data_IF_369404332887
#
_entry.id   IF_369404332887
#
_cell.length_a   1.000
_cell.length_b   1.000
_cell.length_c   1.000
_cell.angle_alpha   90.00
_cell.angle_beta   90.00
_cell.angle_gamma   90.00
#
_symmetry.space_group_name_H-M   'P 1'
#
loop_
_entity.id
_entity.type
_entity.pdbx_description
1 polymer ?
#
# COMPACT_ATOMS: atom_id res chain seq x y z
N UNK A 1 4.79 -15.43 86.53
CA UNK A 1 4.33 -15.90 85.07
C UNK A 1 4.38 -14.50 84.34
N UNK A 2 5.28 -14.07 83.89
CA UNK A 2 6.24 -12.95 83.04
C UNK A 2 5.22 -12.74 81.90
N UNK A 3 4.71 -11.69 81.44
CA UNK A 3 4.40 -12.13 80.14
C UNK A 3 5.23 -10.51 78.95
N UNK A 4 6.42 -11.18 78.14
CA UNK A 4 6.89 -10.13 77.91
C UNK A 4 6.20 -9.27 76.47
N UNK A 5 5.72 -7.86 77.03
CA UNK A 5 5.60 -7.27 75.68
C UNK A 5 6.43 -6.89 74.38
N UNK A 6 6.11 -7.38 73.41
CA UNK A 6 7.05 -7.10 72.12
C UNK A 6 6.75 -5.84 71.58
N UNK A 7 7.16 -4.78 71.30
CA UNK A 7 6.53 -3.55 70.67
C UNK A 7 7.05 -3.97 69.35
N UNK A 8 6.16 -3.64 68.44
CA UNK A 8 6.36 -3.82 66.69
C UNK A 8 6.66 -2.17 66.35
N UNK A 9 7.80 -1.93 65.49
CA UNK A 9 8.59 -1.07 65.10
C UNK A 9 7.89 -0.39 63.88
N UNK A 10 6.75 -0.08 63.36
CA UNK A 10 6.69 0.09 62.06
C UNK A 10 7.21 1.14 61.34
N UNK A 11 8.35 0.79 60.39
CA UNK A 11 9.00 1.36 59.48
C UNK A 11 7.86 1.51 58.32
N UNK A 12 7.66 3.03 58.09
CA UNK A 12 6.91 2.99 56.75
C UNK A 12 7.87 4.09 56.02
N UNK A 13 8.35 2.77 54.88
CA UNK A 13 8.69 3.22 53.80
C UNK A 13 7.87 3.95 52.65
N UNK A 14 8.11 4.90 52.55
CA UNK A 14 7.54 5.71 51.73
C UNK A 14 8.41 5.63 50.01
N UNK A 15 7.88 4.51 49.33
CA UNK A 15 8.08 4.44 48.18
C UNK A 15 7.59 5.43 47.71
N UNK A 16 8.60 6.43 46.93
CA UNK A 16 8.44 7.38 45.83
C UNK A 16 8.38 6.68 44.14
N UNK A 17 7.03 6.42 43.59
CA UNK A 17 6.98 5.88 42.08
C UNK A 17 7.50 7.28 41.66
N UNK A 18 8.86 6.93 41.12
CA UNK A 18 9.03 7.63 39.95
C UNK A 18 8.08 7.49 38.63
N UNK A 19 6.86 8.10 38.26
CA UNK A 19 6.36 7.85 37.33
C UNK A 19 6.99 8.36 36.43
N UNK A 20 8.16 7.58 35.85
CA UNK A 20 8.88 7.69 34.33
C UNK A 20 7.37 8.14 33.02
N UNK A 21 7.52 9.47 33.36
CA UNK A 21 6.48 9.71 31.84
C UNK A 21 7.68 9.58 30.73
N UNK A 22 7.63 8.07 30.16
CA UNK A 22 8.33 7.75 29.24
C UNK A 22 8.03 9.31 27.86
N UNK A 23 8.99 9.53 27.84
CA UNK A 23 9.15 11.05 26.55
C UNK A 23 8.68 9.95 25.39
N UNK A 24 7.86 10.07 24.57
CA UNK A 24 7.70 9.59 22.97
C UNK A 24 8.45 10.38 22.80
N UNK A 25 9.84 9.36 22.48
CA UNK A 25 10.88 9.82 21.83
C UNK A 25 9.94 9.62 20.35
N UNK A 26 10.31 10.68 19.77
CA UNK A 26 9.99 10.89 18.35
C UNK A 26 11.49 10.22 17.65
N UNK A 27 11.11 9.37 16.40
CA UNK A 27 12.45 8.60 16.02
C UNK A 27 12.79 10.19 15.36
N UNK A 28 14.10 10.14 15.97
CA UNK A 28 15.02 11.40 15.76
C UNK A 28 15.23 11.82 14.39
N UNK A 29 15.40 10.82 13.22
CA UNK A 29 14.99 11.47 11.64
C UNK A 29 14.00 11.34 11.43
N UNK A 30 13.01 11.43 12.42
CA UNK A 30 11.33 11.79 11.08
C UNK A 30 11.24 13.03 9.97
N UNK A 31 10.77 12.44 8.98
CA UNK A 31 10.89 13.37 7.63
C UNK A 31 9.17 14.57 7.95
N UNK A 32 9.93 15.46 8.53
CA UNK A 32 8.52 16.54 8.38
C UNK A 32 8.29 17.13 6.80
N UNK A 33 6.85 17.05 6.62
CA UNK A 33 6.46 17.56 4.82
C UNK A 33 6.46 18.27 4.51
N UNK A 34 7.32 19.00 3.55
CA UNK A 34 7.57 20.28 2.75
C UNK A 34 6.17 20.37 2.67
N UNK A 35 4.74 20.44 2.55
CA UNK A 35 3.72 20.84 2.06
C UNK A 35 3.46 21.30 3.90
N UNK A 36 3.98 21.01 4.83
CA UNK A 36 3.22 22.00 6.01
C UNK A 36 2.88 20.59 6.85
N UNK A 37 2.85 21.27 8.65
CA UNK A 37 2.48 20.40 9.29
C UNK A 37 1.18 19.75 9.26
N UNK A 38 -0.20 20.26 8.70
CA UNK A 38 -1.32 19.58 8.78
C UNK A 38 -1.06 18.63 6.87
N UNK A 39 -0.55 18.77 6.38
CA UNK A 39 -0.57 17.83 5.33
C UNK A 39 -0.50 16.16 5.86
N UNK A 40 -1.55 15.65 4.94
CA UNK A 40 -1.78 14.21 4.86
C UNK A 40 -2.08 13.74 3.82
N UNK A 41 -1.77 14.38 2.52
CA UNK A 41 -1.31 13.75 0.93
C UNK A 41 0.31 13.26 0.81
N UNK A 42 1.12 13.91 1.25
CA UNK A 42 2.47 13.46 1.17
C UNK A 42 2.80 13.81 -0.53
N UNK A 43 3.19 13.10 -1.43
CA UNK A 43 3.98 12.90 -2.29
C UNK A 43 2.63 13.08 -3.65
N UNK A 44 1.31 13.21 -3.24
CA UNK A 44 0.18 13.36 -4.00
C UNK A 44 0.30 14.83 -4.40
N UNK A 45 0.71 15.58 -3.40
CA UNK A 45 0.94 16.50 -3.61
C UNK A 45 1.86 17.53 -4.85
N UNK A 46 2.72 16.01 -5.21
CA UNK A 46 3.27 16.58 -6.30
C UNK A 46 2.46 16.23 -7.66
N UNK A 47 1.39 15.81 -7.68
CA UNK A 47 0.50 15.69 -9.37
C UNK A 47 -0.10 17.30 -9.63
N UNK A 48 0.46 17.84 -10.46
CA UNK A 48 -0.19 19.35 -10.64
C UNK A 48 -1.43 19.38 -12.32
N UNK A 49 -2.05 19.94 -12.15
CA UNK A 49 -2.75 20.41 -13.34
C UNK A 49 -2.15 19.86 -14.49
N UNK A 50 -1.14 19.83 -14.86
CA UNK A 50 -0.06 20.34 -15.70
C UNK A 50 0.19 18.38 -15.88
N UNK A 51 0.33 17.89 -15.21
CA UNK A 51 0.29 16.70 -15.16
C UNK A 51 -0.74 15.77 -15.83
N UNK A 52 -1.62 16.27 -15.05
CA UNK A 52 -3.11 15.37 -15.24
C UNK A 52 -3.33 15.99 -16.93
N UNK A 53 -3.17 17.02 -17.52
CA UNK A 53 -3.30 17.62 -18.58
C UNK A 53 -2.19 16.78 -19.70
N UNK A 54 -0.86 16.54 -19.36
CA UNK A 54 0.39 15.72 -19.79
C UNK A 54 -0.10 14.54 -20.16
N UNK A 55 -0.99 13.72 -18.97
CA UNK A 55 -1.31 12.74 -19.23
C UNK A 55 -2.24 12.31 -20.28
N UNK A 56 -3.03 12.90 -20.27
CA UNK A 56 -4.24 12.69 -21.34
C UNK A 56 -3.77 12.65 -22.75
N UNK A 57 -2.56 13.47 -23.16
CA UNK A 57 -2.12 13.34 -24.29
C UNK A 57 -1.29 12.32 -24.73
N UNK A 58 -0.94 11.60 -23.73
CA UNK A 58 -0.10 9.86 -23.67
C UNK A 58 -1.03 9.00 -24.57
N UNK A 59 -2.59 8.92 -24.49
CA UNK A 59 -4.05 8.19 -24.62
C UNK A 59 -3.41 8.07 -26.56
N UNK A 60 -3.30 7.10 -27.09
CA UNK A 60 -2.91 7.11 -28.35
C UNK A 60 -3.92 5.76 -28.77
N UNK A 61 -3.96 5.12 -28.50
CA UNK A 61 -4.51 4.04 -29.11
C UNK A 61 -6.18 3.95 -28.34
N UNK A 62 -6.61 4.81 -27.40
CA UNK A 62 -8.15 4.93 -27.55
C UNK A 62 -8.11 3.39 -26.30
N UNK A 63 -7.41 2.47 -25.66
CA UNK A 63 -7.01 1.69 -24.57
C UNK A 63 -7.50 1.74 -23.86
N UNK A 64 -8.26 0.72 -22.77
CA UNK A 64 -7.93 0.71 -21.73
C UNK A 64 -7.96 -0.83 -20.60
N UNK A 65 -7.69 -0.77 -19.62
CA UNK A 65 -7.56 -2.06 -18.37
C UNK A 65 -7.36 -1.69 -17.45
N UNK A 66 -8.05 -2.47 -16.60
CA UNK A 66 -8.08 -2.50 -15.36
C UNK A 66 -6.85 -3.54 -14.79
N UNK A 67 -6.92 -2.91 -13.68
CA UNK A 67 -5.35 -3.39 -13.31
C UNK A 67 -5.09 -3.78 -12.38
N UNK A 68 -6.42 -4.44 -11.39
CA UNK A 68 -6.66 -5.48 -10.39
C UNK A 68 -6.31 -6.94 -11.02
N UNK A 69 -6.38 -7.36 -9.74
CA UNK A 69 -6.58 -9.14 -9.78
C UNK A 69 -8.13 -9.18 -9.74
N UNK A 70 -8.33 -10.22 -10.34
CA UNK A 70 -9.57 -11.05 -9.71
C UNK A 70 -9.67 -11.26 -7.99
N UNK A 71 -10.18 -10.96 -7.16
CA UNK A 71 -10.55 -11.69 -5.91
C UNK A 71 -11.61 -12.24 -5.32
N UNK A 72 -10.99 -13.27 -4.00
CA UNK A 72 -11.55 -14.24 -3.82
C UNK A 72 -11.45 -14.52 -2.36
N UNK A 73 -11.99 -15.69 -1.79
CA UNK A 73 -11.98 -16.47 -0.75
C UNK A 73 -10.21 -17.09 -0.89
N UNK A 74 -9.88 -17.36 -2.11
CA UNK A 74 -8.77 -18.52 -1.87
C UNK A 74 -7.62 -17.44 -2.04
N UNK A 75 -7.84 -16.08 -2.89
CA UNK A 75 -6.59 -15.44 -3.16
C UNK A 75 -5.49 -15.31 -2.06
N UNK A 76 -4.20 -15.74 -2.38
CA UNK A 76 -3.06 -15.19 -1.56
C UNK A 76 -2.81 -13.82 -0.79
N UNK A 77 -2.94 -14.21 0.48
CA UNK A 77 -2.97 -13.12 1.45
C UNK A 77 -1.64 -13.25 3.02
N UNK A 78 -1.22 -12.04 2.80
CA UNK A 78 -0.55 -11.92 4.41
C UNK A 78 -1.07 -12.48 5.59
N UNK A 79 -0.83 -13.82 6.43
CA UNK A 79 -1.43 -14.25 7.85
C UNK A 79 -1.74 -13.34 8.42
N UNK A 80 -2.77 -13.06 9.19
CA UNK A 80 -4.29 -13.96 8.99
C UNK A 80 -5.20 -13.15 8.12
N UNK A 81 -4.88 -13.03 7.26
CA UNK A 81 -6.11 -11.98 6.61
C UNK A 81 -7.19 -12.99 5.95
N UNK A 82 -8.17 -12.50 5.90
CA UNK A 82 -9.40 -13.58 5.27
C UNK A 82 -10.44 -12.94 4.28
N UNK A 83 -11.03 -13.30 3.98
CA UNK A 83 -11.70 -12.81 2.67
C UNK A 83 -13.17 -14.07 2.55
N UNK A 84 -14.71 -13.29 2.65
CA UNK A 84 -15.59 -14.16 2.33
C UNK A 84 -16.87 -13.31 2.33
N UNK A 85 -17.63 -13.84 0.80
CA UNK A 85 -18.72 -13.42 -0.01
C UNK A 85 -19.40 -13.91 0.76
N UNK A 86 -20.81 -13.04 0.80
CA UNK A 86 -21.69 -13.79 0.87
C UNK A 86 -23.26 -12.85 0.80
N UNK A 87 -24.21 -13.81 -0.42
CA UNK A 87 -25.02 -13.01 -1.25
C UNK A 87 -26.59 -13.33 0.14
N UNK A 88 -27.41 -12.49 0.48
CA UNK A 88 -28.53 -12.53 1.07
C UNK A 88 -30.02 -12.07 -0.19
N UNK A 89 -30.80 -12.57 0.26
CA UNK A 89 -32.61 -12.17 -0.26
C UNK A 89 -33.26 -11.75 0.52
N UNK A 90 -33.25 -10.82 1.19
CA UNK A 90 -34.09 -10.66 2.67
C UNK A 90 -35.48 -10.18 2.09
N UNK A 91 -36.66 -10.98 2.84
CA UNK A 91 -37.46 -10.90 2.19
C UNK A 91 -37.95 -11.80 1.07
N UNK A 92 -37.00 -13.01 0.91
CA UNK A 92 -37.30 -13.43 -0.26
C UNK A 92 -37.07 -14.89 -0.18
N UNK A 93 -37.70 -15.28 0.97
CA UNK A 93 -37.54 -16.66 1.70
C UNK A 93 -38.36 -17.81 0.43
N UNK A 94 -38.16 -19.01 0.54
CA UNK A 94 -38.59 -19.75 -0.40
C UNK A 94 -39.22 -19.38 -1.46
N UNK A 95 -38.19 -18.32 -2.30
CA UNK A 95 -38.96 -17.97 -3.79
C UNK A 95 -40.27 -16.96 -3.45
N UNK A 96 -40.20 -16.14 -2.69
CA UNK A 96 -41.22 -14.96 -2.34
C UNK A 96 -40.80 -13.68 -3.16
N UNK A 97 -41.73 -13.07 -3.50
CA UNK A 97 -41.16 -11.70 -4.71
C UNK A 97 -41.75 -10.58 -3.69
N UNK A 98 -41.38 -9.51 -4.16
CA UNK A 98 -41.80 -8.00 -2.99
C UNK A 98 -42.72 -7.42 -3.80
N UNK A 99 -43.94 -6.78 -3.24
CA UNK A 99 -44.35 -5.55 -3.65
C UNK A 99 -45.48 -6.45 -4.95
N UNK A 100 -46.35 -5.42 -5.25
CA UNK A 100 -47.20 -6.04 -6.92
C UNK A 100 -46.56 -6.14 -8.05
N UNK A 101 -44.99 -5.29 -8.13
CA UNK A 101 -44.31 -5.78 -9.12
C UNK A 101 -43.24 -6.82 -9.11
N UNK A 102 -43.63 -7.55 -8.08
CA UNK A 102 -42.63 -8.90 -8.19
C UNK A 102 -41.57 -8.69 -8.18
N UNK A 103 -40.90 -7.83 -7.71
CA UNK A 103 -39.55 -7.39 -7.50
C UNK A 103 -38.26 -8.48 -6.76
N UNK A 104 -37.52 -8.90 -7.44
CA UNK A 104 -36.61 -10.24 -6.82
C UNK A 104 -35.59 -9.44 -7.44
N UNK A 105 -34.06 -9.68 -5.84
CA UNK A 105 -33.16 -8.67 -5.68
C UNK A 105 -32.10 -9.73 -4.88
N UNK A 106 -31.10 -9.65 -4.49
CA UNK A 106 -29.71 -9.36 -3.92
C UNK A 106 -29.08 -8.64 -3.84
N UNK A 107 -28.86 -8.88 -2.63
CA UNK A 107 -27.74 -7.83 -2.10
C UNK A 107 -26.34 -8.61 -1.29
N UNK A 108 -25.33 -8.03 -1.05
CA UNK A 108 -24.08 -9.13 -1.00
C UNK A 108 -23.37 -8.46 0.53
N UNK A 109 -22.67 -8.88 0.97
CA UNK A 109 -22.14 -8.95 2.16
C UNK A 109 -20.66 -9.24 2.26
N UNK A 110 -19.60 -8.28 2.24
CA UNK A 110 -18.44 -8.48 1.94
C UNK A 110 -17.51 -8.25 3.39
N UNK A 111 -17.33 -9.40 3.94
CA UNK A 111 -15.87 -9.16 4.85
C UNK A 111 -14.88 -9.66 4.57
N UNK A 112 -13.96 -8.40 4.61
CA UNK A 112 -12.76 -9.07 3.92
C UNK A 112 -11.27 -8.01 4.88
N UNK A 113 -10.22 -8.19 5.01
CA UNK A 113 -9.38 -7.37 5.45
C UNK A 113 -8.64 -6.40 4.23
N UNK A 114 -8.81 -5.52 4.07
CA UNK A 114 -8.62 -4.27 3.30
C UNK A 114 -7.64 -4.70 2.14
N UNK A 115 -6.28 -5.11 2.56
CA UNK A 115 -4.68 -5.49 2.06
C UNK A 115 -5.14 -6.91 1.54
N UNK A 116 -6.29 -7.41 0.77
CA UNK A 116 -6.15 -8.88 0.08
C UNK A 116 -6.61 -7.93 -1.21
N UNK A 117 -5.49 -8.91 -2.09
CA UNK A 117 -5.89 -8.51 -3.52
C UNK A 117 -5.53 -7.35 -4.12
N UNK A 118 -5.79 -6.56 -4.61
CA UNK A 118 -5.08 -5.12 -5.31
C UNK A 118 -5.41 -3.74 -4.54
N UNK A 119 -4.49 -3.73 -3.72
CA UNK A 119 -4.57 -2.44 -2.95
C UNK A 119 -3.43 -1.38 -2.91
N UNK A 120 -4.15 -0.40 -2.23
CA UNK A 120 -3.66 1.21 -2.09
C UNK A 120 -3.27 1.30 -0.83
N UNK A 121 -2.22 1.36 -0.20
CA UNK A 121 -1.47 1.99 1.07
C UNK A 121 -1.46 2.90 1.64
N UNK A 122 -2.29 3.52 2.66
CA UNK A 122 -1.85 4.71 2.87
C UNK A 122 -0.99 5.06 3.76
N UNK A 123 -1.08 6.37 4.28
CA UNK A 123 0.20 7.01 4.68
C UNK A 123 0.21 6.54 6.40
N UNK A 124 -1.29 5.85 6.86
CA UNK A 124 -1.21 5.19 8.44
C UNK A 124 -0.72 3.95 8.08
N UNK A 125 -0.58 3.26 6.96
CA UNK A 125 -0.46 1.96 6.53
C UNK A 125 0.92 1.20 7.99
N UNK A 126 1.78 2.19 7.74
CA UNK A 126 3.61 1.64 8.13
C UNK A 126 3.96 3.06 8.82
N UNK A 127 4.67 2.69 10.40
CA UNK A 127 5.64 4.09 10.74
C UNK A 127 6.61 3.00 11.37
N UNK A 128 7.47 4.19 12.06
CA UNK A 128 8.99 3.56 12.17
C UNK A 128 9.15 4.24 13.52
N UNK A 129 9.10 3.26 14.57
CA UNK A 129 9.23 3.44 15.77
C UNK A 129 7.95 4.57 16.81
N UNK A 130 6.74 4.18 16.00
CA UNK A 130 5.61 4.13 16.60
C UNK A 130 5.14 6.07 16.00
N UNK A 131 6.09 6.33 14.90
CA UNK A 131 6.05 7.64 14.19
C UNK A 131 5.59 7.23 12.79
N UNK A 132 4.86 8.05 12.25
CA UNK A 132 4.36 7.63 10.73
C UNK A 132 5.11 8.91 10.10
N UNK A 133 4.31 8.95 8.69
CA UNK A 133 3.98 10.43 7.72
C UNK A 133 4.15 11.71 8.44
N UNK A 134 5.22 12.82 8.00
CA UNK A 134 5.17 13.79 8.50
C UNK A 134 5.27 14.31 10.09
N UNK A 135 6.04 13.06 10.70
CA UNK A 135 6.38 13.09 12.20
C UNK A 135 5.25 13.12 12.98
N UNK A 136 3.73 12.26 12.65
CA UNK A 136 2.99 12.16 13.09
C UNK A 136 3.17 11.14 14.36
N UNK A 137 2.90 11.24 16.11
CA UNK A 137 2.89 9.82 16.49
C UNK A 137 1.81 9.33 16.30
N UNK A 138 1.80 7.79 16.82
CA UNK A 138 0.73 6.45 16.20
C UNK A 138 -0.32 6.98 17.23
N UNK A 139 -0.37 7.48 18.44
CA UNK A 139 -0.97 7.70 19.40
C UNK A 139 -2.40 9.13 18.77
N UNK A 140 -1.91 9.58 17.76
CA UNK A 140 -2.55 10.84 17.42
C UNK A 140 -3.13 10.00 15.74
N UNK A 141 -2.58 9.36 15.21
CA UNK A 141 -3.07 8.84 14.25
C UNK A 141 -4.18 7.90 14.09
N UNK A 142 -4.24 6.74 15.20
CA UNK A 142 -5.12 5.56 15.83
C UNK A 142 -5.98 5.97 16.62
N UNK A 143 -7.07 5.38 16.12
CA UNK A 143 -8.40 5.37 17.00
C UNK A 143 -8.35 4.34 17.41
N UNK A 144 -9.73 3.89 17.91
CA UNK A 144 -10.86 2.75 18.15
C UNK A 144 -11.51 2.09 16.95
N UNK A 145 -12.03 3.34 16.50
CA UNK A 145 -13.15 3.31 15.25
C UNK A 145 -12.55 3.22 13.85
N UNK A 146 -10.90 3.33 13.96
CA UNK A 146 -10.62 3.94 12.44
C UNK A 146 -9.41 4.93 12.84
N UNK A 147 -8.61 4.91 11.53
CA UNK A 147 -7.68 6.34 11.97
C UNK A 147 -8.26 8.13 12.20
N UNK A 148 -7.73 8.15 12.40
CA UNK A 148 -7.77 10.16 12.90
C UNK A 148 -7.21 10.82 12.19
N UNK A 149 -5.85 10.09 11.46
CA UNK A 149 -5.41 11.05 10.54
C UNK A 149 -4.56 9.92 9.34
N UNK A 150 -4.49 10.53 8.35
CA UNK A 150 -4.43 9.59 6.96
C UNK A 150 -4.98 8.46 6.71
N UNK A 151 -6.33 9.00 6.97
CA UNK A 151 -7.59 7.57 6.40
C UNK A 151 -7.79 7.79 4.95
N UNK A 152 -8.36 6.59 4.54
CA UNK A 152 -8.41 7.08 3.09
C UNK A 152 -9.47 7.55 2.31
N UNK A 153 -10.23 8.13 3.20
CA UNK A 153 -11.31 9.31 3.12
C UNK A 153 -10.97 10.78 2.91
N UNK A 154 -9.54 11.06 3.23
CA UNK A 154 -8.71 12.03 2.68
C UNK A 154 -8.36 11.81 1.28
N UNK A 155 -7.66 10.67 0.79
CA UNK A 155 -7.10 10.57 -0.56
C UNK A 155 -7.93 10.82 -1.95
N UNK A 156 -7.39 12.35 -2.63
CA UNK A 156 -8.27 12.78 -3.31
C UNK A 156 -8.57 12.14 -4.75
N UNK A 157 -8.35 10.87 -4.63
CA UNK A 157 -8.15 10.40 -6.02
C UNK A 157 -7.26 10.91 -7.11
N UNK A 158 -6.59 10.09 -8.33
CA UNK A 158 -5.30 10.01 -8.79
C UNK A 158 -5.87 9.88 -9.84
N UNK A 159 -5.57 10.66 -10.90
CA UNK A 159 -4.97 10.64 -12.55
C UNK A 159 -4.22 11.83 -12.90
N UNK A 160 -3.00 10.47 -13.20
CA UNK A 160 -1.53 11.25 -13.78
C UNK A 160 -0.90 10.21 -14.66
N UNK A 161 0.21 10.33 -15.06
CA UNK A 161 1.00 9.62 -15.83
C UNK A 161 1.31 8.29 -15.25
N UNK A 162 1.55 6.91 -15.95
CA UNK A 162 1.93 5.91 -15.23
C UNK A 162 3.12 5.77 -16.38
N UNK A 163 4.42 5.13 -15.09
CA UNK A 163 5.58 4.39 -16.30
C UNK A 163 5.77 3.48 -15.54
N UNK A 164 5.48 2.20 -16.51
CA UNK A 164 5.39 0.63 -16.87
C UNK A 164 6.78 0.30 -16.82
N UNK A 165 7.58 -0.35 -15.73
CA UNK A 165 8.71 -0.83 -16.07
C UNK A 165 8.70 -2.24 -15.77
N UNK A 166 8.99 -2.83 -17.43
CA UNK A 166 9.47 -4.14 -17.60
C UNK A 166 10.50 -4.60 -17.08
N UNK A 167 10.16 -5.59 -16.05
CA UNK A 167 11.50 -5.94 -15.57
C UNK A 167 11.88 -7.50 -16.23
N UNK A 168 10.42 -8.34 -16.53
CA UNK A 168 10.76 -9.36 -17.13
C UNK A 168 11.91 -9.14 -18.35
N UNK A 169 11.21 -8.32 -19.54
CA UNK A 169 12.37 -8.26 -20.32
C UNK A 169 13.56 -7.21 -20.20
N UNK A 170 13.60 -7.18 -19.25
CA UNK A 170 15.03 -6.57 -18.88
C UNK A 170 16.16 -7.92 -18.43
N UNK A 171 15.43 -8.11 -17.64
CA UNK A 171 16.31 -9.71 -17.26
C UNK A 171 15.90 -10.99 -18.04
N UNK A 172 15.27 -10.94 -19.16
CA UNK A 172 14.78 -12.13 -20.17
C UNK A 172 14.12 -13.68 -19.35
N UNK A 173 13.70 -12.94 -18.13
CA UNK A 173 12.61 -13.80 -17.31
C UNK A 173 11.47 -13.87 -17.38
N UNK A 174 10.61 -15.17 -17.62
CA UNK A 174 9.05 -14.71 -18.00
C UNK A 174 8.26 -14.18 -16.30
N UNK A 175 8.95 -15.40 -15.50
CA UNK A 175 8.76 -14.64 -13.82
C UNK A 175 9.98 -14.15 -13.31
N UNK A 176 10.09 -13.52 -12.49
CA UNK A 176 11.47 -12.76 -11.83
C UNK A 176 11.59 -13.29 -10.84
N UNK A 177 12.57 -14.32 -10.69
CA UNK A 177 12.67 -15.06 -9.14
C UNK A 177 12.94 -14.37 -8.05
N UNK A 178 12.56 -15.29 -6.89
CA UNK A 178 12.26 -14.83 -5.74
C UNK A 178 13.64 -13.63 -5.14
N UNK A 179 13.50 -13.10 -4.15
CA UNK A 179 14.41 -12.49 -3.83
C UNK A 179 15.44 -11.45 -4.76
N UNK A 180 15.14 -10.64 -5.56
CA UNK A 180 15.68 -10.28 -6.97
C UNK A 180 15.01 -8.91 -6.75
N UNK A 181 16.64 -8.00 -5.92
CA UNK A 181 15.91 -6.72 -5.71
C UNK A 181 16.07 -5.75 -7.37
N UNK A 182 15.32 -4.63 -7.18
CA UNK A 182 14.73 -3.47 -8.14
C UNK A 182 15.59 -2.25 -7.50
N UNK A 183 17.00 -1.97 -7.43
CA UNK A 183 17.50 -0.56 -7.25
C UNK A 183 17.74 0.32 -8.54
N UNK A 184 18.60 1.22 -8.15
CA UNK A 184 18.66 2.39 -8.95
C UNK A 184 18.92 1.52 -10.29
N UNK A 185 20.24 1.29 -10.79
CA UNK A 185 20.64 0.21 -11.80
C UNK A 185 20.15 -0.27 -12.73
N UNK A 186 18.59 -1.53 -12.03
CA UNK A 186 17.82 -1.82 -12.64
C UNK A 186 16.63 -1.12 -12.93
N UNK A 187 16.45 -0.15 -12.28
CA UNK A 187 15.21 1.01 -12.66
C UNK A 187 15.86 1.83 -14.03
N UNK A 188 17.17 2.17 -14.06
CA UNK A 188 17.69 2.80 -15.37
C UNK A 188 18.03 2.28 -16.17
N UNK A 189 18.03 0.70 -16.23
CA UNK A 189 18.26 0.15 -17.02
C UNK A 189 16.82 -0.13 -17.86
N UNK A 190 15.74 -0.30 -17.04
CA UNK A 190 14.54 -1.16 -17.40
C UNK A 190 14.30 0.40 -18.42
N UNK A 191 14.74 1.35 -17.80
CA UNK A 191 13.96 3.13 -19.04
C UNK A 191 14.77 2.65 -19.69
N UNK A 192 16.03 2.67 -19.39
CA UNK A 192 17.01 2.72 -21.38
C UNK A 192 16.47 1.99 -22.10
N UNK A 193 16.16 0.37 -21.52
CA UNK A 193 15.78 -0.57 -22.87
C UNK A 193 14.38 -0.25 -23.09
N UNK A 194 13.63 0.50 -22.78
CA UNK A 194 12.32 0.87 -23.43
C UNK A 194 12.41 2.46 -23.99
N UNK A 195 13.28 2.96 -24.21
CA UNK A 195 13.57 4.07 -25.23
C UNK A 195 14.08 5.48 -24.43
N UNK A 196 14.90 4.90 -23.42
CA UNK A 196 15.55 6.10 -23.17
C UNK A 196 14.16 7.10 -21.92
N UNK A 197 13.07 6.04 -21.57
CA UNK A 197 12.53 6.93 -20.74
C UNK A 197 12.66 7.53 -19.78
N UNK A 198 11.77 8.67 -19.39
CA UNK A 198 12.13 9.52 -17.83
C UNK A 198 11.19 9.19 -16.39
N UNK A 199 11.19 8.93 -15.74
CA UNK A 199 10.51 9.28 -14.52
C UNK A 199 10.22 10.53 -14.19
N UNK A 200 9.29 11.38 -13.88
CA UNK A 200 8.89 12.91 -13.71
C UNK A 200 8.13 12.46 -12.15
N UNK A 201 8.61 14.18 -11.70
CA UNK A 201 7.38 14.38 -10.63
C UNK A 201 6.42 14.36 -10.29
N UNK A 202 5.24 13.48 -9.79
CA UNK A 202 4.17 13.12 -9.81
C UNK A 202 3.92 11.78 -10.52
N UNK A 203 4.79 11.16 -11.40
CA UNK A 203 4.36 9.87 -12.27
C UNK A 203 4.17 8.95 -10.85
N UNK A 204 3.21 8.09 -11.32
CA UNK A 204 3.33 6.73 -11.24
C UNK A 204 4.13 5.66 -11.37
N UNK A 205 4.79 4.33 -10.39
CA UNK A 205 5.74 3.66 -11.33
C UNK A 205 5.49 2.04 -10.83
N UNK A 206 4.99 2.09 -12.02
CA UNK A 206 4.70 0.51 -11.68
C UNK A 206 5.49 -1.11 -12.34
N UNK A 207 6.00 -1.94 -11.20
CA UNK A 207 7.10 -2.73 -11.91
C UNK A 207 6.52 -3.67 -12.46
N UNK A 208 6.56 -4.42 -13.70
CA UNK A 208 6.23 -5.92 -14.09
C UNK A 208 7.28 -6.84 -13.66
N UNK A 209 6.85 -7.91 -13.08
CA UNK A 209 8.02 -8.63 -12.72
C UNK A 209 7.08 -10.25 -13.25
N UNK A 210 6.14 -10.50 -13.41
CA UNK A 210 5.52 -11.60 -14.36
C UNK A 210 4.82 -12.50 -12.83
N UNK A 211 5.08 -12.16 -11.62
CA UNK A 211 4.78 -12.49 -10.60
C UNK A 211 3.05 -13.03 -10.58
N UNK A 212 2.36 -12.03 -10.68
CA UNK A 212 0.93 -12.02 -11.08
C UNK A 212 0.55 -13.77 -11.59
N UNK A 213 1.43 -14.12 -12.61
CA UNK A 213 1.10 -15.31 -13.06
C UNK A 213 1.14 -16.61 -12.47
N UNK A 214 1.55 -16.68 -11.01
CA UNK A 214 1.60 -17.48 -10.02
C UNK A 214 0.18 -17.79 -9.28
N UNK A 215 -0.43 -16.51 -9.49
CA UNK A 215 -1.91 -16.73 -8.74
C UNK A 215 -3.08 -18.02 -9.39
N UNK A 216 -3.40 -18.36 -8.80
CA UNK A 216 -4.61 -19.74 -8.79
C UNK A 216 -3.06 -20.94 -9.57
N UNK A 217 -1.70 -20.91 -9.81
CA UNK A 217 -1.25 -21.65 -10.23
C UNK A 217 -0.16 -22.11 -8.95
N UNK A 218 0.55 -21.49 -8.74
CA UNK A 218 1.20 -21.60 -7.32
C UNK A 218 1.01 -20.89 -6.43
N UNK A 219 0.12 -20.63 -5.75
CA UNK A 219 -0.78 -19.98 -4.74
C UNK A 219 0.53 -19.85 -3.60
N UNK A 220 1.28 -21.06 -3.27
CA UNK A 220 2.13 -21.29 -2.05
C UNK A 220 3.35 -20.47 -2.52
N UNK A 221 3.97 -20.66 -3.58
CA UNK A 221 5.21 -19.83 -4.35
C UNK A 221 4.73 -18.49 -4.13
N UNK A 222 3.73 -17.98 -4.75
CA UNK A 222 3.35 -16.24 -4.67
C UNK A 222 3.48 -16.30 -3.18
N UNK A 223 2.77 -16.47 -2.47
CA UNK A 223 2.83 -15.81 -1.52
C UNK A 223 4.02 -15.90 0.04
N UNK A 224 4.53 -16.77 -0.61
CA UNK A 224 6.05 -16.89 0.22
C UNK A 224 7.25 -15.92 0.19
N UNK A 225 7.36 -15.61 -1.00
CA UNK A 225 8.38 -14.50 -1.53
C UNK A 225 8.35 -14.00 -2.72
N UNK A 226 8.86 -13.29 -2.90
CA UNK A 226 8.80 -12.47 -4.61
C UNK A 226 9.64 -11.67 -4.91
N UNK A 227 10.25 -11.41 -6.24
CA UNK A 227 11.43 -9.72 -6.42
C UNK A 227 10.45 -8.58 -6.23
N UNK A 228 11.16 -7.77 -6.27
CA UNK A 228 10.35 -6.19 -5.63
C UNK A 228 11.84 -5.34 -5.78
N UNK A 229 10.94 -3.95 -5.21
CA UNK A 229 11.56 -2.64 -4.78
C UNK A 229 13.18 -2.84 -3.79
N UNK A 230 13.78 -2.44 -3.88
CA UNK A 230 14.94 -2.68 -2.65
C UNK A 230 15.40 -0.60 -2.03
N UNK A 231 15.69 -1.54 -1.35
CA UNK A 231 15.90 0.14 -0.40
C UNK A 231 16.28 1.38 -1.10
N UNK A 232 17.36 0.80 -2.12
CA UNK A 232 18.11 2.34 -2.39
C UNK A 232 17.43 2.47 -3.72
N UNK A 233 16.80 1.55 -4.18
CA UNK A 233 15.22 1.91 -5.56
C UNK A 233 14.50 2.72 -5.26
N UNK A 234 13.52 2.35 -3.49
CA UNK A 234 13.16 2.81 -3.26
C UNK A 234 13.41 4.52 -2.31
N UNK A 235 14.33 4.73 -2.47
CA UNK A 235 15.06 6.04 -1.63
C UNK A 235 15.56 7.02 -3.45
N UNK A 236 15.88 6.41 -4.29
CA UNK A 236 15.87 6.75 -5.60
C UNK A 236 14.59 7.26 -6.37
N UNK A 237 13.22 6.50 -6.57
CA UNK A 237 11.95 6.80 -6.60
C UNK A 237 11.92 8.33 -6.10
N UNK A 238 11.71 7.98 -4.45
CA UNK A 238 10.94 9.07 -3.61
C UNK A 238 11.79 10.47 -3.95
N UNK A 239 13.08 10.38 -4.00
CA UNK A 239 13.68 11.59 -4.60
C UNK A 239 13.21 11.84 -5.66
N UNK A 240 13.31 11.57 -6.78
CA UNK A 240 12.89 12.19 -8.56
C UNK A 240 11.40 12.29 -7.99
N UNK A 241 10.64 12.17 -6.83
CA UNK A 241 8.90 12.90 -6.54
C UNK A 241 8.03 12.35 -7.45
N UNK A 242 8.32 10.63 -7.22
CA UNK A 242 7.05 9.90 -7.90
C UNK A 242 5.87 9.99 -6.78
N UNK A 243 4.48 10.30 -7.26
CA UNK A 243 3.29 10.18 -6.16
C UNK A 243 2.88 8.82 -5.68
N UNK A 244 3.37 7.83 -6.44
CA UNK A 244 3.30 6.21 -6.09
C UNK A 244 3.94 5.76 -6.60
N UNK A 245 3.84 4.27 -5.87
CA UNK A 245 4.36 3.26 -6.64
C UNK A 245 3.95 1.63 -6.45
N UNK A 246 4.08 0.96 -7.48
CA UNK A 246 3.28 -0.27 -7.80
C UNK A 246 4.24 -1.56 -8.10
N UNK A 247 3.26 -2.68 -7.92
CA UNK A 247 4.00 -4.14 -8.48
C UNK A 247 2.84 -4.75 -8.65
N UNK A 248 3.11 -5.91 -9.64
CA UNK A 248 2.05 -7.09 -9.68
C UNK A 248 2.68 -8.37 -8.50
N UNK A 249 3.05 -8.17 -7.22
CA UNK A 249 3.77 -8.31 -6.67
C UNK A 249 2.67 -7.70 -5.57
N UNK A 250 2.54 -9.21 -4.10
CA UNK A 250 1.57 -8.94 -2.91
C UNK A 250 2.52 -7.43 -1.89
N UNK A 251 3.72 -7.39 -1.99
CA UNK A 251 4.57 -6.82 -0.85
C UNK A 251 5.30 -5.59 -1.63
N UNK A 252 5.18 -5.13 -2.45
CA UNK A 252 6.06 -4.47 -3.70
C UNK A 252 7.50 -4.59 -3.30
N UNK A 253 7.90 -4.42 -1.83
CA UNK A 253 9.36 -4.47 -1.69
C UNK A 253 9.75 -5.98 -1.86
N UNK A 254 11.36 -6.39 -2.29
CA UNK A 254 11.72 -7.87 -2.25
C UNK A 254 11.40 -8.50 -1.11
N UNK A 255 11.25 -9.62 -1.47
CA UNK A 255 10.96 -10.50 0.04
C UNK A 255 12.00 -11.92 -0.87
N UNK A 256 13.10 -13.00 -0.08
CA UNK A 256 13.51 -11.98 0.94
C UNK A 256 14.42 -11.01 1.68
N UNK A 257 14.06 -10.02 2.31
CA UNK A 257 14.46 -8.63 2.59
C UNK A 257 16.12 -8.37 2.40
N UNK A 258 16.46 -7.24 1.72
CA UNK A 258 17.71 -7.24 1.37
C UNK A 258 19.28 -7.30 2.73
N UNK A 259 18.17 -6.95 3.70
CA UNK A 259 19.34 -7.42 5.15
C UNK A 259 18.31 -7.96 6.10
N UNK A 260 19.25 -8.77 6.49
CA UNK A 260 18.53 -9.36 7.63
C UNK A 260 18.02 -8.45 9.05
N UNK A 261 16.93 -8.83 9.30
CA UNK A 261 16.48 -8.19 10.69
C UNK A 261 15.49 -6.58 10.10
N UNK A 262 15.75 -6.45 8.75
CA UNK A 262 15.09 -5.11 7.94
C UNK A 262 13.60 -6.12 7.11
N UNK A 263 12.39 -5.38 8.10
CA UNK A 263 10.97 -5.68 7.91
C UNK A 263 10.20 -4.53 7.32
N UNK A 264 9.97 -5.01 6.09
CA UNK A 264 9.06 -3.61 5.34
C UNK A 264 9.95 -2.55 5.33
N UNK A 265 11.39 -2.16 5.27
CA UNK A 265 11.81 -1.48 5.09
C UNK A 265 11.61 -0.12 3.77
N UNK A 266 11.56 -0.79 2.78
CA UNK A 266 11.02 -0.40 1.79
C UNK A 266 9.49 0.69 1.59
N UNK A 267 8.65 0.44 2.56
CA UNK A 267 7.48 0.54 3.16
C UNK A 267 7.57 2.12 3.57
N UNK A 268 8.59 1.78 5.00
CA UNK A 268 8.80 2.67 5.94
C UNK A 268 9.19 3.82 4.67
N UNK A 269 10.32 3.42 4.06
CA UNK A 269 10.87 4.56 3.38
C UNK A 269 9.82 5.52 2.46
N UNK A 270 9.02 4.83 1.71
CA UNK A 270 8.11 5.26 0.86
C UNK A 270 7.17 5.86 1.65
N UNK A 271 6.53 5.15 2.66
CA UNK A 271 5.10 5.83 3.48
C UNK A 271 5.26 6.56 4.76
N UNK A 272 6.30 6.32 5.71
CA UNK A 272 6.62 7.23 6.77
C UNK A 272 7.53 8.07 6.19
N UNK A 273 8.77 8.18 5.48
CA UNK A 273 10.06 9.10 5.27
C UNK A 273 9.52 10.16 3.83
N UNK A 274 8.56 9.60 3.37
CA UNK A 274 8.85 10.63 2.12
C UNK A 274 7.25 10.64 1.88
N UNK A 275 6.47 10.16 2.06
CA UNK A 275 4.48 10.35 1.89
C UNK A 275 4.69 9.39 0.36
N UNK A 276 4.93 8.67 -0.13
CA UNK A 276 4.88 7.95 -1.46
C UNK A 276 3.71 6.77 -1.20
N UNK A 277 2.71 6.89 -1.90
CA UNK A 277 1.82 5.61 -1.72
C UNK A 277 2.16 4.05 -2.42
N UNK A 278 1.49 3.49 -1.74
CA UNK A 278 2.09 1.93 -2.57
C UNK A 278 0.77 1.36 -2.99
N UNK A 279 0.91 0.79 -4.17
CA UNK A 279 0.08 -0.40 -5.12
C UNK A 279 0.18 -1.72 -4.99
N UNK A 280 0.02 -2.37 -4.45
CA UNK A 280 0.27 -3.88 -4.53
C UNK A 280 -0.82 -4.57 -5.45
N UNK A 281 -0.56 -6.17 -6.02
CA UNK A 281 -1.12 -6.65 -6.81
C UNK A 281 -1.27 -5.94 -8.32
N UNK A 282 -1.20 -5.08 -8.78
CA UNK A 282 -1.25 -4.07 -9.61
C UNK A 282 -0.82 -4.59 -11.55
N UNK A 283 -1.46 -5.30 -11.67
CA UNK A 283 -1.05 -5.86 -13.11
C UNK A 283 -1.07 -4.86 -14.52
N UNK A 284 -0.03 -4.78 -15.21
CA UNK A 284 0.14 -4.17 -15.96
C UNK A 284 0.88 -5.10 -17.77
N UNK A 285 0.12 -6.38 -17.55
CA UNK A 285 1.03 -7.44 -18.67
C UNK A 285 0.28 -6.96 -19.84
N UNK A 286 -0.86 -6.64 -20.18
CA UNK A 286 -1.78 -6.30 -21.23
C UNK A 286 -0.95 -4.99 -22.31
N UNK A 287 -0.92 -4.36 -21.27
CA UNK A 287 -0.05 -2.72 -21.92
C UNK A 287 1.68 -3.45 -22.09
N UNK A 288 2.37 -3.96 -21.48
CA UNK A 288 3.56 -4.20 -21.91
C UNK A 288 3.42 -5.14 -22.50
N UNK A 289 2.47 -6.23 -23.49
CA UNK A 289 2.45 -6.95 -24.79
C UNK A 289 1.82 -5.87 -25.60
N UNK A 290 1.01 -5.07 -25.27
CA UNK A 290 1.25 -4.06 -26.69
C UNK A 290 2.29 -3.37 -26.77
N UNK A 291 3.44 -3.18 -25.92
CA UNK A 291 4.56 -2.45 -26.46
C UNK A 291 4.37 -0.92 -25.37
N UNK A 292 3.35 -0.75 -24.74
CA UNK A 292 3.08 0.17 -24.21
C UNK A 292 3.82 0.61 -23.23
N UNK A 293 4.65 1.26 -22.42
CA UNK A 293 5.47 1.23 -20.99
C UNK A 293 4.66 3.21 -20.75
N UNK A 294 4.16 3.57 -21.07
CA UNK A 294 3.86 4.75 -20.32
C UNK A 294 2.14 5.53 -20.67
N UNK A 295 1.19 5.53 -19.98
CA UNK A 295 0.08 6.05 -20.22
C UNK A 295 -0.76 6.88 -19.57
N UNK A 296 -1.78 7.21 -19.19
CA UNK A 296 -2.33 7.60 -18.09
C UNK A 296 -2.99 6.31 -17.34
N UNK A 297 -3.31 6.57 -15.40
CA UNK A 297 -3.79 5.87 -14.39
C UNK A 297 -4.35 6.91 -13.92
N UNK A 298 -5.57 6.13 -13.43
CA UNK A 298 -7.02 6.68 -12.97
C UNK A 298 -6.63 5.71 -11.29
N UNK A 299 -6.75 6.22 -10.29
CA UNK A 299 -6.72 5.42 -9.25
C UNK A 299 -7.58 6.15 -8.19
N UNK A 300 -8.98 5.88 -7.73
CA UNK A 300 -10.33 6.30 -7.26
C UNK A 300 -10.47 4.87 -5.75
N UNK A 301 -9.79 5.18 -4.75
CA UNK A 301 -10.22 4.15 -3.64
C UNK A 301 -11.43 4.88 -3.47
N UNK A 302 -12.55 3.28 -2.59
CA UNK A 302 -13.17 3.26 -1.98
C UNK A 302 -13.27 4.46 -0.56
N UNK A 303 -13.88 5.49 0.18
CA UNK A 303 -13.63 6.73 0.71
C UNK A 303 -14.22 5.90 1.97
N UNK A 304 -13.56 5.08 2.58
CA UNK A 304 -14.39 4.68 3.82
C UNK A 304 -13.53 5.63 5.25
N UNK A 305 -14.01 5.92 6.07
CA UNK A 305 -13.49 6.46 6.54
C UNK A 305 -12.41 5.98 8.03
N UNK A 306 -11.53 6.98 8.40
CA UNK A 306 -10.18 5.70 9.04
C UNK A 306 -10.00 4.64 8.65
N UNK A 307 -10.21 4.36 6.96
CA UNK A 307 -9.44 2.93 6.88
C UNK A 307 -8.07 3.37 6.63
N UNK A 308 -7.32 2.53 6.34
CA UNK A 308 -5.92 2.95 6.64
C UNK A 308 -5.24 1.87 4.81
N UNK A 309 -5.87 1.17 4.36
CA UNK A 309 -5.67 0.82 2.74
C UNK A 309 -6.99 0.85 2.32
N UNK A 310 -7.05 1.18 1.00
CA UNK A 310 -8.01 0.41 0.01
C UNK A 310 -7.73 -0.78 -0.89
N UNK A 311 -9.16 -1.69 -1.03
CA UNK A 311 -9.19 -2.08 -2.18
C UNK A 311 -9.26 -0.89 -3.21
N UNK A 312 -8.79 -1.52 -4.47
CA UNK A 312 -8.54 -0.36 -5.56
C UNK A 312 -8.46 -1.23 -6.77
N UNK A 313 -9.27 -0.69 -7.96
CA UNK A 313 -9.01 -1.03 -9.46
C UNK A 313 -8.72 -0.11 -10.15
N UNK A 314 -7.02 0.11 -10.19
CA UNK A 314 -6.44 1.34 -11.06
C UNK A 314 -6.91 1.02 -12.82
N UNK A 315 -7.43 2.27 -13.15
CA UNK A 315 -7.37 2.20 -14.82
C UNK A 315 -6.14 2.78 -15.47
N UNK A 316 -6.01 2.13 -15.93
CA UNK A 316 -4.76 2.52 -17.32
C UNK A 316 -4.97 2.53 -18.73
N UNK A 317 -5.31 3.98 -19.24
CA UNK A 317 -5.37 4.06 -20.21
C UNK A 317 -4.22 4.50 -21.05
N UNK A 318 -4.27 3.97 -22.61
CA UNK A 318 -3.36 4.35 -23.20
C UNK A 318 -3.32 3.76 -24.88
#
# INVERSE_FOLDING_TARGET
MKITKIAATFLASALLGALSMGSAFAYESCHKSKWGAGDQLGALNNITKDNILAATKLIKQGKKMAMAIETNSKTPAFPPRTYSMTIVKPGQENGQTLGNTKLSYHDDILQSWVGIGTQLDGLGHIGIDNTYYNCTPGIEVTGVSGLKKFGMETFPGVATRAVLLDMTALMGKDIIPEGTPFNQPEIEAALKRQGNMKINKGDVVIFYTGWHKLLGVDDKRNGAAHPGLGVQGARYLANLGVAMVGSDTWGLEVVPFEKEGQVFHVHQILLAEFGVFILENVVSQQAIKDGVYEGMITVGPHRTTGSVQAIVNPIFVY
#
